data_IF_561547547553
#
_entry.id   IF_561547547553
#
_cell.length_a   1.000
_cell.length_b   1.000
_cell.length_c   1.000
_cell.angle_alpha   90.00
_cell.angle_beta   90.00
_cell.angle_gamma   90.00
#
_symmetry.space_group_name_H-M   'P 1'
#
loop_
_entity.id
_entity.type
_entity.pdbx_description
1 polymer ?
#
# COMPACT_ATOMS: atom_id res chain seq x y z
N UNK A 1 24.36 9.04 -30.36
CA UNK A 1 24.62 8.19 -29.23
C UNK A 1 23.09 8.36 -28.46
N UNK A 2 22.79 7.18 -27.76
CA UNK A 2 21.63 7.03 -27.02
C UNK A 2 21.65 7.41 -25.79
N UNK A 3 21.28 8.58 -25.62
CA UNK A 3 21.04 8.98 -24.10
C UNK A 3 19.95 8.54 -23.32
N UNK A 4 19.86 8.45 -21.79
CA UNK A 4 18.85 8.13 -21.08
C UNK A 4 17.96 9.92 -20.63
N UNK A 5 16.58 9.68 -21.31
CA UNK A 5 16.84 11.06 -20.61
C UNK A 5 15.70 10.92 -19.52
N UNK A 6 16.13 11.78 -18.64
CA UNK A 6 15.34 11.67 -17.20
C UNK A 6 13.61 11.81 -17.27
N UNK A 7 13.19 10.90 -16.51
CA UNK A 7 11.60 11.64 -17.11
C UNK A 7 11.05 13.04 -16.33
N UNK A 8 10.40 13.71 -16.63
CA UNK A 8 10.40 14.97 -16.72
C UNK A 8 8.65 14.74 -16.13
N UNK A 9 8.65 15.25 -14.75
CA UNK A 9 7.52 15.01 -14.06
C UNK A 9 6.68 16.39 -14.68
N UNK A 10 5.19 16.35 -14.73
CA UNK A 10 4.19 17.35 -14.19
C UNK A 10 3.05 16.88 -13.89
N UNK A 11 2.79 18.15 -13.16
CA UNK A 11 2.16 18.57 -12.01
C UNK A 11 0.93 19.72 -12.54
N UNK A 12 -0.16 19.45 -12.24
CA UNK A 12 -1.46 20.42 -12.57
C UNK A 12 -2.05 21.04 -11.02
N UNK A 13 -2.39 22.30 -11.12
CA UNK A 13 -2.52 22.80 -9.67
C UNK A 13 -4.35 23.76 -10.09
N UNK A 14 -4.83 24.77 -9.07
CA UNK A 14 -6.29 25.20 -9.04
C UNK A 14 -6.22 26.33 -10.00
N UNK A 15 -4.74 26.94 -10.20
CA UNK A 15 -3.97 28.22 -11.18
C UNK A 15 -3.71 27.71 -12.05
N UNK A 16 -3.08 26.65 -12.42
CA UNK A 16 -1.95 26.94 -13.88
C UNK A 16 -2.55 25.18 -14.58
N UNK A 17 -3.24 25.05 -16.03
CA UNK A 17 -3.22 23.64 -16.49
C UNK A 17 -1.92 22.93 -16.45
N UNK A 18 -0.18 23.27 -16.49
CA UNK A 18 0.09 22.34 -16.60
C UNK A 18 1.87 23.16 -15.67
N UNK A 19 2.74 22.67 -14.99
CA UNK A 19 3.70 23.19 -14.08
C UNK A 19 4.99 22.14 -14.57
N UNK A 20 6.38 22.52 -14.52
CA UNK A 20 7.33 21.08 -14.33
C UNK A 20 7.06 21.22 -13.08
N UNK A 21 7.61 19.50 -12.77
CA UNK A 21 7.62 19.50 -11.62
C UNK A 21 9.21 18.36 -11.26
N UNK A 22 9.12 17.87 -9.99
CA UNK A 22 10.50 16.77 -10.18
C UNK A 22 9.52 15.56 -10.24
N UNK A 23 10.11 14.45 -10.80
CA UNK A 23 9.55 13.38 -10.68
C UNK A 23 9.68 12.79 -9.23
N UNK A 24 8.07 12.64 -8.78
CA UNK A 24 8.50 11.89 -7.36
C UNK A 24 8.51 10.29 -7.51
N UNK A 25 8.46 9.81 -6.32
CA UNK A 25 9.06 8.67 -6.04
C UNK A 25 10.17 7.92 -7.20
N UNK A 26 10.98 8.61 -6.88
CA UNK A 26 12.16 8.07 -7.56
C UNK A 26 13.46 8.54 -6.78
N UNK A 27 14.84 7.73 -6.64
CA UNK A 27 16.03 8.43 -6.25
C UNK A 27 16.69 8.21 -7.71
N UNK A 28 17.57 9.03 -7.45
CA UNK A 28 19.07 8.98 -7.91
C UNK A 28 19.61 8.31 -8.21
N UNK A 29 20.33 7.17 -8.91
CA UNK A 29 21.47 6.19 -9.29
C UNK A 29 22.71 6.89 -9.67
N UNK A 30 23.78 7.50 -9.03
CA UNK A 30 25.21 7.98 -9.54
C UNK A 30 26.22 6.96 -10.27
N UNK A 31 26.17 6.21 -11.21
CA UNK A 31 26.18 5.04 -12.13
C UNK A 31 26.38 5.60 -13.57
N UNK A 32 27.56 5.16 -14.32
CA UNK A 32 28.06 5.97 -15.61
C UNK A 32 27.64 4.78 -16.33
N UNK A 33 26.42 5.24 -17.14
CA UNK A 33 26.09 4.26 -17.95
C UNK A 33 25.68 4.55 -19.41
N UNK A 34 25.80 4.32 -20.68
CA UNK A 34 25.57 4.92 -21.71
C UNK A 34 26.27 6.17 -22.34
N UNK A 35 26.88 7.23 -21.70
CA UNK A 35 27.13 7.80 -21.88
C UNK A 35 26.83 9.29 -21.01
N UNK A 36 25.90 9.04 -19.75
CA UNK A 36 25.48 9.65 -18.66
C UNK A 36 26.00 9.15 -17.19
N UNK A 37 25.36 10.09 -16.80
CA UNK A 37 26.69 10.00 -15.10
C UNK A 37 25.79 9.24 -14.41
N UNK A 38 24.79 9.11 -14.55
CA UNK A 38 23.63 8.74 -13.76
C UNK A 38 21.77 8.03 -13.98
N UNK A 39 21.16 7.56 -13.33
CA UNK A 39 19.82 7.53 -14.21
C UNK A 39 18.91 7.56 -12.94
N UNK A 40 17.81 7.34 -13.04
CA UNK A 40 16.23 7.37 -12.17
C UNK A 40 16.14 6.18 -11.39
N UNK A 41 15.62 5.69 -11.01
CA UNK A 41 15.20 4.23 -10.22
C UNK A 41 13.50 4.94 -9.50
N UNK A 42 12.61 3.94 -10.07
CA UNK A 42 11.69 4.07 -9.09
C UNK A 42 11.27 3.49 -8.36
N UNK A 43 10.87 4.57 -7.07
CA UNK A 43 10.86 4.08 -5.36
C UNK A 43 9.73 3.32 -5.21
N UNK A 44 10.21 2.16 -4.98
CA UNK A 44 8.95 1.23 -4.62
C UNK A 44 7.45 1.51 -3.92
N UNK A 45 6.75 1.71 -4.71
CA UNK A 45 5.35 2.29 -4.39
C UNK A 45 4.30 1.25 -3.83
N UNK A 46 3.63 1.89 -3.02
CA UNK A 46 2.08 0.66 -2.67
C UNK A 46 2.33 -0.49 -4.03
N UNK A 47 2.72 -1.50 -3.76
CA UNK A 47 2.22 -2.62 -4.42
C UNK A 47 1.41 -3.01 -4.00
N UNK A 48 -0.20 -3.74 -4.86
CA UNK A 48 -0.95 -4.60 -4.43
C UNK A 48 -0.43 -5.98 -3.85
N UNK A 49 -0.34 -6.48 -2.94
CA UNK A 49 -0.29 -7.28 -1.54
C UNK A 49 -1.12 -9.01 -1.48
N UNK A 50 -2.70 -8.44 -1.47
CA UNK A 50 -3.73 -9.28 -1.19
C UNK A 50 -4.63 -8.72 -2.18
N UNK A 51 -5.86 -9.59 -2.74
CA UNK A 51 -7.22 -8.96 -2.93
C UNK A 51 -8.08 -9.14 -1.77
N UNK A 52 -8.73 -8.39 -1.31
CA UNK A 52 -9.48 -8.71 -0.26
C UNK A 52 -11.07 -9.03 -0.59
N UNK A 53 -12.32 -8.98 0.01
CA UNK A 53 -13.12 -9.44 -0.64
C UNK A 53 -14.73 -8.29 -0.35
N UNK A 54 -14.77 -7.41 -1.25
CA UNK A 54 -15.35 -6.10 -0.89
C UNK A 54 -14.69 -5.07 -0.90
N UNK A 55 -15.69 -3.62 -0.16
CA UNK A 55 -15.37 -2.77 0.41
C UNK A 55 -14.29 -2.52 1.68
N UNK A 56 -13.10 -2.36 1.87
CA UNK A 56 -12.53 -2.34 3.04
C UNK A 56 -12.91 -1.17 4.07
N UNK A 57 -13.33 -1.91 5.06
CA UNK A 57 -13.57 -1.17 6.53
C UNK A 57 -12.59 -0.90 7.32
N UNK A 58 -11.78 -1.93 7.59
CA UNK A 58 -10.51 -1.24 8.34
C UNK A 58 -9.53 -2.49 8.21
N UNK A 59 -8.25 -2.09 8.64
CA UNK A 59 -7.51 -2.88 8.96
C UNK A 59 -6.42 -2.83 10.15
N UNK A 60 -5.85 -3.78 10.62
CA UNK A 60 -4.78 -3.85 11.66
C UNK A 60 -3.72 -5.18 11.28
N UNK A 61 -2.20 -4.28 11.17
CA UNK A 61 -0.86 -5.55 11.65
C UNK A 61 -0.67 -6.11 12.82
N UNK A 62 -1.02 -7.26 12.80
CA UNK A 62 -0.86 -8.16 14.21
C UNK A 62 0.63 -8.49 14.34
N UNK A 63 1.33 -7.89 15.07
CA UNK A 63 3.33 -8.34 15.17
C UNK A 63 3.24 -9.12 16.46
N UNK A 64 2.04 -9.82 16.81
CA UNK A 64 2.28 -10.80 17.99
C UNK A 64 2.28 -12.43 17.57
N UNK A 65 3.39 -12.95 18.50
CA UNK A 65 3.44 -14.22 18.09
C UNK A 65 2.44 -15.20 18.39
N UNK A 66 1.95 -16.01 17.60
CA UNK A 66 0.91 -16.64 17.52
C UNK A 66 -0.43 -16.07 16.74
N UNK A 67 -0.22 -15.25 16.14
CA UNK A 67 -1.35 -13.86 16.16
C UNK A 67 -0.99 -13.22 15.39
N UNK A 68 0.05 -13.79 14.22
CA UNK A 68 0.84 -12.82 13.43
C UNK A 68 -0.25 -12.38 12.20
N UNK A 69 -0.45 -11.45 11.29
CA UNK A 69 -0.75 -10.87 10.10
C UNK A 69 -1.32 -10.15 10.22
N UNK A 70 -2.37 -9.65 8.31
CA UNK A 70 -2.60 -8.71 8.54
C UNK A 70 -4.72 -9.33 8.69
N UNK A 71 -4.99 -8.68 9.68
CA UNK A 71 -6.48 -8.81 9.67
C UNK A 71 -6.96 -7.68 8.95
N UNK A 72 -7.86 -7.71 7.98
CA UNK A 72 -8.81 -6.72 7.42
C UNK A 72 -10.74 -7.06 7.66
N UNK A 73 -10.99 -6.00 7.93
CA UNK A 73 -12.39 -6.28 7.58
C UNK A 73 -13.04 -5.34 6.05
N UNK A 74 -13.81 -7.12 5.08
CA UNK A 74 -13.93 -6.28 3.74
C UNK A 74 -15.16 -6.78 3.32
N UNK A 75 -15.73 -5.75 3.57
CA UNK A 75 -17.52 -5.74 3.24
C UNK A 75 -18.11 -6.23 4.62
N UNK A 76 -18.95 -7.26 4.45
CA UNK A 76 -18.88 -8.26 5.96
C UNK A 76 -18.10 -9.60 6.33
N UNK A 77 -17.00 -9.44 5.70
CA UNK A 77 -16.11 -10.48 5.45
C UNK A 77 -15.27 -10.07 6.54
N UNK A 78 -14.38 -11.14 7.68
CA UNK A 78 -13.13 -10.82 8.33
C UNK A 78 -12.65 -11.68 7.80
N UNK A 79 -11.09 -10.94 7.09
CA UNK A 79 -10.48 -11.87 6.36
C UNK A 79 -8.71 -11.78 7.34
N UNK A 80 -8.09 -12.65 7.38
CA UNK A 80 -6.80 -12.58 7.58
C UNK A 80 -5.69 -13.12 6.26
N UNK A 81 -5.03 -12.00 6.36
CA UNK A 81 -4.34 -12.60 5.05
C UNK A 81 -2.58 -12.44 5.68
N UNK A 82 -2.12 -13.31 5.19
CA UNK A 82 -0.25 -14.37 5.78
C UNK A 82 0.62 -13.41 4.49
N UNK A 83 1.55 -13.33 5.10
CA UNK A 83 2.72 -13.20 4.41
C UNK A 83 2.81 -13.79 3.24
N UNK A 84 2.98 -14.69 3.13
CA UNK A 84 2.61 -15.72 1.48
C UNK A 84 1.17 -14.93 0.70
N UNK A 85 0.65 -13.97 1.27
CA UNK A 85 -0.52 -13.25 0.22
C UNK A 85 -1.95 -14.90 0.41
N UNK A 86 -1.66 -15.37 1.48
CA UNK A 86 -3.19 -16.29 1.65
C UNK A 86 -3.98 -15.11 2.54
N UNK A 87 -5.24 -15.43 1.56
CA UNK A 87 -6.70 -14.94 2.80
C UNK A 87 -7.43 -15.83 3.14
N UNK A 88 -7.18 -15.66 4.10
CA UNK A 88 -8.46 -16.64 4.93
C UNK A 88 -9.49 -15.98 5.20
N UNK A 89 -10.84 -16.44 4.83
CA UNK A 89 -11.91 -15.99 5.92
C UNK A 89 -12.30 -16.19 7.28
N UNK A 90 -12.54 -15.42 8.08
CA UNK A 90 -12.50 -16.25 9.25
C UNK A 90 -13.61 -15.66 10.04
N UNK A 91 -14.23 -14.95 9.41
CA UNK A 91 -15.95 -14.95 10.16
C UNK A 91 -16.59 -13.83 9.39
N UNK A 92 -17.51 -13.69 9.91
CA UNK A 92 -18.18 -12.19 9.10
C UNK A 92 -18.57 -11.07 10.31
N UNK A 93 -18.61 -10.05 10.30
CA UNK A 93 -18.65 -8.61 10.70
C UNK A 93 -19.69 -8.03 10.11
N UNK A 94 -21.05 -7.79 10.46
CA UNK A 94 -21.87 -7.21 9.47
C UNK A 94 -22.37 -5.50 9.51
N UNK A 95 -22.64 -5.45 9.06
CA UNK A 95 -22.71 -3.35 9.00
C UNK A 95 -21.86 -2.93 7.74
N UNK A 96 -22.03 -1.83 7.66
CA UNK A 96 -21.55 -0.80 6.26
C UNK A 96 -20.27 -0.09 6.89
N UNK A 97 -20.08 0.17 8.18
CA UNK A 97 -19.33 1.54 8.72
C UNK A 97 -17.85 1.25 8.70
N UNK A 98 -17.07 2.10 8.82
CA UNK A 98 -15.73 1.88 9.23
C UNK A 98 -15.46 1.03 10.46
N UNK A 99 -14.95 0.00 10.73
CA UNK A 99 -14.42 -0.64 11.95
C UNK A 99 -12.90 0.27 12.50
N UNK A 100 -12.93 -0.23 13.65
CA UNK A 100 -11.67 -0.05 14.22
C UNK A 100 -11.60 -1.04 15.13
N UNK A 101 -9.70 -1.42 14.93
CA UNK A 101 -9.17 -2.73 15.62
C UNK A 101 -8.02 -2.17 16.57
N UNK A 102 -7.91 -3.24 17.72
CA UNK A 102 -6.96 -3.26 18.04
C UNK A 102 -6.59 -4.63 18.72
N UNK A 103 -5.38 -5.05 19.16
CA UNK A 103 -5.00 -6.35 19.67
C UNK A 103 -4.11 -6.06 20.95
N UNK A 104 -4.61 -7.06 21.65
CA UNK A 104 -3.80 -7.45 23.39
C UNK A 104 -2.93 -8.65 22.52
N UNK A 105 -1.94 -9.53 23.90
CA UNK A 105 -1.59 -10.60 24.02
C UNK A 105 -1.97 -12.09 23.38
N UNK A 106 -3.30 -11.99 23.35
CA UNK A 106 -3.73 -13.21 23.01
C UNK A 106 -5.54 -12.81 22.35
N UNK A 107 -5.68 -11.73 21.86
CA UNK A 107 -7.22 -11.05 21.23
C UNK A 107 -7.03 -10.50 20.74
N UNK A 108 -7.86 -10.48 19.29
CA UNK A 108 -8.07 -9.11 18.12
C UNK A 108 -8.95 -8.81 18.82
N UNK A 109 -9.63 -7.69 19.41
CA UNK A 109 -10.75 -6.34 20.00
C UNK A 109 -11.04 -5.77 18.01
N UNK A 110 -12.23 -5.90 17.78
CA UNK A 110 -13.06 -5.12 16.46
C UNK A 110 -14.23 -4.38 17.22
N UNK A 111 -13.99 -3.27 16.71
CA UNK A 111 -15.52 -2.22 16.89
C UNK A 111 -15.84 -1.76 15.80
N UNK A 112 -17.63 -2.97 15.27
CA UNK A 112 -18.24 -2.18 14.68
C UNK A 112 -19.22 -1.40 14.92
N UNK A 113 -19.51 -0.87 14.04
CA UNK A 113 -21.31 -0.04 14.48
C UNK A 113 -22.19 -0.97 13.26
#
# INVERSE_FOLDING_TARGET
MPSISFVKGDKVDDNTDYRDALAVNYYAVLRPIYGEEGYMLNYYGLTDFATGQGISRGSIWVARPGLEGQYRVSGTSLLKIEDNETVTVLGTIPGTDQTSMTYSLNNLAIVAN
#
